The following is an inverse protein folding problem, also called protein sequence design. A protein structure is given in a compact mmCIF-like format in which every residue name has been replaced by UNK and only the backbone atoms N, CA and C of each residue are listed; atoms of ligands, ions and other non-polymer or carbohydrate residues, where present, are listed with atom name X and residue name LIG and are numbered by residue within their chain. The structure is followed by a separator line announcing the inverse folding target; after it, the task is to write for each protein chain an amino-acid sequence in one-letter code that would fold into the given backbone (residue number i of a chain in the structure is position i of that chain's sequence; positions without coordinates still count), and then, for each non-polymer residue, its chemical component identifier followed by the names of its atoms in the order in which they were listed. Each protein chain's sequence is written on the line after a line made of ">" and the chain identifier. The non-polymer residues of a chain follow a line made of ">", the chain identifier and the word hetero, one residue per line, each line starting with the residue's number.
data_IF_892115742299
#
_entry.id   IF_892115742299
#
_cell.length_a   1.000
_cell.length_b   1.000
_cell.length_c   1.000
_cell.angle_alpha   90.00
_cell.angle_beta   90.00
_cell.angle_gamma   90.00
#
_symmetry.space_group_name_H-M   'P 1'
#
loop_
_entity.id
_entity.type
_entity.pdbx_description
1 polymer ?
#
# COMPACT_ATOMS: atom_id res chain seq x y z
N UNK A 1 49.82 82.17 -6.02
CA UNK A 1 51.86 81.30 -5.84
C UNK A 1 51.46 80.42 -5.52
N UNK A 2 51.95 79.31 -6.55
CA UNK A 2 53.17 78.86 -5.97
C UNK A 2 53.44 77.21 -5.10
N UNK A 3 53.63 76.19 -5.17
CA UNK A 3 54.93 75.50 -5.81
C UNK A 3 54.33 74.40 -6.62
N UNK A 4 54.98 73.73 -7.13
CA UNK A 4 55.04 72.57 -7.85
C UNK A 4 56.50 71.94 -6.67
N UNK A 5 56.43 70.59 -6.93
CA UNK A 5 57.84 69.84 -7.13
C UNK A 5 57.98 68.19 -6.18
N UNK A 6 58.19 67.55 -7.04
CA UNK A 6 59.24 66.19 -7.04
C UNK A 6 58.80 65.41 -5.58
N UNK A 7 59.01 64.19 -5.86
CA UNK A 7 59.76 62.14 -6.16
C UNK A 7 60.62 62.48 -4.78
N UNK A 8 60.79 60.69 -4.24
CA UNK A 8 60.43 59.66 -5.06
C UNK A 8 60.76 58.85 -3.68
N UNK A 9 60.67 57.48 -3.29
CA UNK A 9 61.12 55.96 -4.46
C UNK A 9 60.60 55.30 -3.65
N UNK A 10 60.53 53.91 -4.03
CA UNK A 10 60.50 52.86 -3.64
C UNK A 10 60.25 51.82 -2.12
N UNK A 11 59.23 51.16 -2.48
CA UNK A 11 59.18 49.57 -2.27
C UNK A 11 57.74 49.23 -2.27
N UNK A 12 57.35 48.20 -2.89
CA UNK A 12 58.02 46.84 -3.18
C UNK A 12 56.93 45.83 -2.00
N UNK A 13 56.35 45.19 -2.53
CA UNK A 13 55.94 44.26 -2.21
C UNK A 13 54.54 43.79 -2.85
N UNK A 14 54.69 42.74 -3.88
CA UNK A 14 53.77 41.93 -4.36
C UNK A 14 53.11 41.07 -3.06
N UNK A 15 51.84 41.14 -2.86
CA UNK A 15 50.98 39.55 -2.78
C UNK A 15 49.65 39.75 -3.04
N UNK A 16 49.22 39.51 -3.99
CA UNK A 16 48.18 39.06 -5.05
C UNK A 16 47.52 37.93 -3.80
N UNK A 17 46.23 38.02 -2.57
CA UNK A 17 45.32 37.01 -2.54
C UNK A 17 44.15 37.40 -3.03
N UNK A 18 43.57 37.53 -3.88
CA UNK A 18 42.40 36.98 -4.49
C UNK A 18 41.32 35.99 -3.65
N UNK A 19 40.93 36.09 -2.59
CA UNK A 19 40.48 35.09 -1.74
C UNK A 19 40.14 34.20 -2.86
N UNK A 20 40.66 32.98 -2.98
CA UNK A 20 39.55 31.94 -4.28
C UNK A 20 38.42 31.45 -3.53
N UNK A 21 37.28 31.26 -3.89
CA UNK A 21 36.30 31.22 -3.41
C UNK A 21 36.65 28.99 -4.10
N UNK A 22 37.19 28.67 -2.71
CA UNK A 22 36.83 26.94 -2.86
C UNK A 22 35.75 26.68 -3.33
N UNK A 23 35.47 26.45 -4.73
CA UNK A 23 34.90 25.87 -5.73
C UNK A 23 34.93 24.25 -4.88
N UNK A 24 34.42 23.88 -3.83
CA UNK A 24 34.37 22.34 -3.31
C UNK A 24 33.27 21.80 -4.59
N UNK A 25 34.48 20.69 -5.09
CA UNK A 25 33.19 20.55 -6.49
C UNK A 25 32.05 19.21 -6.21
N UNK A 26 31.04 19.38 -6.99
CA UNK A 26 30.06 18.63 -7.14
C UNK A 26 30.39 17.60 -7.29
N UNK A 27 30.33 16.13 -6.60
CA UNK A 27 29.89 14.99 -6.58
C UNK A 27 29.50 14.31 -5.40
N UNK A 28 28.91 13.22 -5.61
CA UNK A 28 28.95 12.32 -6.67
C UNK A 28 27.59 12.06 -6.73
N UNK A 29 27.11 10.91 -7.85
CA UNK A 29 26.22 9.93 -8.14
C UNK A 29 26.43 8.47 -7.57
N UNK A 30 25.30 8.23 -7.48
CA UNK A 30 24.55 6.61 -7.16
C UNK A 30 24.25 6.30 -5.68
N UNK A 31 23.69 6.32 -5.30
CA UNK A 31 22.69 5.94 -4.28
C UNK A 31 21.66 5.48 -4.94
N UNK A 32 22.08 3.21 -5.29
CA UNK A 32 20.72 2.97 -5.75
C UNK A 32 19.51 3.57 -5.28
N UNK A 33 18.46 3.81 -5.71
CA UNK A 33 17.17 3.71 -5.17
C UNK A 33 17.01 2.53 -4.59
N UNK A 34 16.76 2.43 -3.58
CA UNK A 34 16.54 1.02 -3.25
C UNK A 34 14.71 1.21 -3.20
N UNK A 35 14.20 0.44 -4.60
CA UNK A 35 12.88 0.17 -4.21
C UNK A 35 12.00 0.46 -3.13
N UNK A 36 11.86 1.84 -3.18
CA UNK A 36 10.76 2.11 -2.04
C UNK A 36 9.68 1.03 -1.90
N UNK A 37 9.32 0.42 -1.10
CA UNK A 37 8.46 -0.42 -0.45
C UNK A 37 7.72 0.62 -0.10
N UNK A 38 6.34 0.37 -0.27
CA UNK A 38 4.94 0.65 0.24
C UNK A 38 3.95 0.06 0.62
N UNK A 39 3.06 0.59 1.72
CA UNK A 39 2.12 0.01 2.33
C UNK A 39 0.62 0.04 1.82
N UNK A 40 -0.35 -1.29 1.90
CA UNK A 40 -2.03 -0.98 1.61
C UNK A 40 -2.80 -1.89 2.97
N UNK A 41 -3.21 -1.32 3.24
CA UNK A 41 -4.04 -2.13 3.95
C UNK A 41 -5.63 -2.33 3.37
N UNK A 42 -6.14 -3.52 3.59
CA UNK A 42 -7.36 -3.66 3.06
C UNK A 42 -8.25 -4.79 4.05
N UNK A 43 -9.63 -4.21 4.25
CA UNK A 43 -10.45 -5.59 4.61
C UNK A 43 -11.68 -5.77 3.20
N UNK A 44 -11.99 -6.94 3.00
CA UNK A 44 -12.61 -7.25 1.73
C UNK A 44 -13.00 -8.28 1.80
N UNK A 45 -13.55 -9.33 3.11
CA UNK A 45 -14.29 -10.39 3.69
C UNK A 45 -13.44 -11.11 3.82
N UNK A 46 -13.20 -12.77 4.06
CA UNK A 46 -12.35 -14.05 4.31
C UNK A 46 -10.95 -13.01 3.51
N UNK A 47 -10.23 -13.12 4.74
CA UNK A 47 -8.34 -12.35 4.21
C UNK A 47 -7.80 -13.56 3.96
N UNK A 48 -8.35 -14.89 3.59
CA UNK A 48 -7.96 -16.06 3.16
C UNK A 48 -7.94 -15.67 1.51
N UNK A 49 -9.18 -15.42 1.23
CA UNK A 49 -9.44 -15.18 -0.17
C UNK A 49 -8.67 -13.34 -0.62
N UNK A 50 -8.29 -12.77 0.31
CA UNK A 50 -7.68 -11.35 -0.29
C UNK A 50 -6.68 -11.45 -0.46
N UNK A 51 -5.76 -12.12 0.61
CA UNK A 51 -4.10 -12.80 0.33
C UNK A 51 -4.05 -13.20 -1.01
N UNK A 52 -4.44 -14.55 -1.20
CA UNK A 52 -4.37 -15.46 -2.65
C UNK A 52 -4.71 -14.31 -3.94
N UNK A 53 -5.36 -13.06 -3.82
CA UNK A 53 -5.74 -11.93 -4.73
C UNK A 53 -4.06 -10.94 -4.79
N UNK A 54 -3.93 -10.75 -4.03
CA UNK A 54 -2.64 -9.68 -4.28
C UNK A 54 -1.25 -10.18 -4.12
N UNK A 55 -1.68 -11.63 -3.90
CA UNK A 55 -0.35 -12.34 -4.13
C UNK A 55 0.57 -12.81 -5.32
N UNK A 56 -0.46 -12.84 -6.05
CA UNK A 56 -0.35 -12.90 -7.61
C UNK A 56 -0.25 -11.53 -8.46
N UNK A 57 -0.05 -10.49 -7.87
CA UNK A 57 0.27 -9.25 -8.85
C UNK A 57 1.61 -9.09 -8.95
N UNK A 58 1.80 -8.10 -10.07
CA UNK A 58 3.12 -8.08 -10.28
C UNK A 58 3.52 -6.88 -10.02
N UNK A 59 4.83 -6.13 -8.32
CA UNK A 59 5.40 -5.55 -7.86
C UNK A 59 4.86 -5.87 -6.35
N UNK A 60 3.47 -6.39 -5.74
CA UNK A 60 3.24 -6.77 -4.89
C UNK A 60 4.58 -7.73 -4.18
N UNK A 61 5.11 -7.67 -3.38
CA UNK A 61 6.16 -8.29 -2.74
C UNK A 61 6.05 -9.34 -2.01
N UNK A 62 4.82 -8.58 -0.56
CA UNK A 62 4.44 -9.56 0.37
C UNK A 62 3.13 -9.55 0.67
N UNK A 63 2.09 -10.15 1.38
CA UNK A 63 0.61 -9.79 1.45
C UNK A 63 0.99 -10.85 3.15
N UNK A 64 0.15 -9.95 3.96
CA UNK A 64 -0.03 -10.17 5.35
C UNK A 64 -1.26 -10.46 6.20
N UNK A 65 -1.82 -11.66 6.39
CA UNK A 65 -3.22 -11.75 6.70
C UNK A 65 -3.28 -11.18 8.40
N UNK A 66 -3.93 -10.14 8.93
CA UNK A 66 -3.95 -9.97 9.87
C UNK A 66 -5.62 -9.18 10.60
N UNK A 67 -5.55 -8.64 11.56
CA UNK A 67 -6.38 -7.92 12.30
C UNK A 67 -6.38 -6.51 12.36
N UNK A 68 -6.99 -5.30 11.82
CA UNK A 68 -7.22 -4.18 12.07
C UNK A 68 -8.51 -3.32 12.42
N UNK A 69 -8.42 -2.22 12.85
CA UNK A 69 -9.50 -1.17 12.83
C UNK A 69 -10.34 -1.47 14.64
N UNK A 70 -10.06 -2.86 15.11
CA UNK A 70 -10.66 -2.86 16.31
C UNK A 70 -10.06 -2.37 17.44
N UNK A 71 -10.95 -2.71 18.64
CA UNK A 71 -9.89 -1.76 19.83
C UNK A 71 -9.40 -3.09 21.29
N UNK A 72 -9.49 -4.42 20.72
CA UNK A 72 -8.80 -5.21 21.32
C UNK A 72 -7.64 -4.90 21.03
N UNK A 73 -6.12 -4.94 22.33
CA UNK A 73 -5.03 -5.13 21.79
C UNK A 73 -4.59 -7.04 21.43
N UNK A 74 -4.14 -7.06 20.41
CA UNK A 74 -3.24 -8.45 20.38
C UNK A 74 -4.40 -9.38 20.28
N UNK A 75 -5.17 -9.78 19.68
CA UNK A 75 -6.50 -10.16 19.56
C UNK A 75 -6.20 -11.77 18.85
N UNK A 76 -6.19 -12.87 19.30
CA UNK A 76 -6.53 -14.14 18.80
C UNK A 76 -8.26 -14.01 17.61
N UNK A 77 -7.81 -15.34 16.61
CA UNK A 77 -8.75 -15.54 15.65
C UNK A 77 -9.74 -15.88 16.19
N UNK A 78 -10.12 -16.33 17.58
CA UNK A 78 -11.09 -16.79 18.00
C UNK A 78 -12.15 -16.36 18.33
N UNK A 79 -11.29 -14.98 19.26
CA UNK A 79 -11.71 -13.83 19.61
C UNK A 79 -12.46 -12.46 18.60
N UNK A 80 -11.77 -12.77 17.28
CA UNK A 80 -12.46 -11.74 16.12
C UNK A 80 -13.84 -12.28 15.80
N UNK A 81 -13.71 -13.88 15.22
CA UNK A 81 -14.86 -14.56 15.20
C UNK A 81 -16.33 -14.33 15.99
N UNK A 82 -15.83 -13.66 17.14
CA UNK A 82 -17.14 -13.59 18.10
C UNK A 82 -17.72 -12.07 17.84
N UNK A 83 -17.13 -11.34 16.24
CA UNK A 83 -17.41 -10.47 16.37
C UNK A 83 -17.68 -9.39 17.49
N UNK A 84 -16.79 -9.48 18.01
CA UNK A 84 -17.08 -8.22 19.62
C UNK A 84 -15.75 -7.03 19.69
N UNK A 85 -14.92 -7.59 18.73
CA UNK A 85 -13.37 -7.04 19.14
C UNK A 85 -13.51 -5.73 18.03
N UNK A 86 -14.08 -5.34 17.48
CA UNK A 86 -14.44 -4.76 16.29
C UNK A 86 -13.46 -4.23 15.08
N UNK A 87 -12.60 -5.71 15.18
CA UNK A 87 -11.36 -5.45 14.03
C UNK A 87 -11.84 -6.44 12.85
N UNK A 88 -11.61 -5.83 11.72
CA UNK A 88 -11.68 -6.66 10.34
C UNK A 88 -10.24 -8.17 10.58
N UNK A 89 -11.14 -8.86 9.70
CA UNK A 89 -9.95 -9.22 8.93
C UNK A 89 -9.46 -8.64 7.50
N UNK A 90 -8.08 -8.09 7.63
CA UNK A 90 -7.60 -7.61 6.51
C UNK A 90 -6.50 -8.07 6.10
N UNK A 91 -5.72 -7.65 5.03
CA UNK A 91 -4.87 -7.97 4.44
C UNK A 91 -3.66 -6.78 4.34
N UNK A 92 -2.32 -6.93 4.80
CA UNK A 92 -1.19 -5.87 4.75
C UNK A 92 -0.40 -5.93 3.67
N UNK A 93 -0.35 -5.36 2.80
CA UNK A 93 0.21 -5.38 1.31
C UNK A 93 1.33 -4.41 1.32
N UNK A 94 2.47 -4.99 1.03
CA UNK A 94 3.78 -3.95 0.95
C UNK A 94 3.89 -4.58 -0.86
N UNK A 95 4.22 -3.44 -1.11
CA UNK A 95 4.18 -3.33 -2.90
C UNK A 95 5.38 -2.17 -3.14
N UNK A 96 6.26 -2.60 -4.16
CA UNK A 96 6.76 -1.81 -4.88
C UNK A 96 6.08 -0.71 -5.66
N UNK A 97 5.79 0.58 -5.41
CA UNK A 97 5.33 1.69 -5.99
C UNK A 97 5.77 2.02 -7.65
N UNK A 98 6.62 1.59 -7.96
CA UNK A 98 7.37 2.11 -9.59
C UNK A 98 6.74 0.62 -10.15
N UNK A 99 5.81 -0.46 -9.43
CA UNK A 99 5.48 -1.60 -10.45
C UNK A 99 4.56 -1.50 -10.67
N UNK A 100 3.73 -1.32 -9.29
CA UNK A 100 2.23 -1.24 -9.17
C UNK A 100 1.84 -0.27 -7.89
N UNK A 101 0.71 0.84 -8.54
CA UNK A 101 0.61 1.93 -7.97
C UNK A 101 -0.92 1.93 -7.09
N UNK A 102 -0.93 2.78 -5.87
CA UNK A 102 -2.18 2.61 -5.15
C UNK A 102 -3.25 2.38 -5.87
N UNK A 103 -3.56 3.36 -6.62
CA UNK A 103 -5.32 2.90 -7.79
C UNK A 103 -4.84 1.73 -8.16
N UNK A 104 -3.70 0.86 -9.04
CA UNK A 104 -4.17 -0.17 -9.32
C UNK A 104 -4.53 -1.17 -8.38
N UNK A 105 -4.13 -0.80 -6.67
CA UNK A 105 -4.71 -1.55 -5.62
C UNK A 105 -5.97 -1.75 -5.44
N UNK A 106 -6.28 -0.48 -5.17
CA UNK A 106 -7.60 0.31 -5.24
C UNK A 106 -8.67 -0.75 -6.26
N UNK A 107 -8.22 -0.78 -7.78
CA UNK A 107 -8.97 -1.27 -9.28
C UNK A 107 -9.21 -2.79 -8.36
N UNK A 108 -7.94 -3.38 -8.16
CA UNK A 108 -8.49 -5.36 -7.64
C UNK A 108 -9.25 -5.27 -6.53
N UNK A 109 -9.05 -4.13 -5.07
CA UNK A 109 -9.96 -3.84 -4.19
C UNK A 109 -11.26 -4.13 -4.94
N UNK A 110 -11.56 -3.52 -5.21
CA UNK A 110 -13.42 -2.94 -5.82
C UNK A 110 -13.65 -3.84 -6.65
N UNK A 111 -12.67 -4.60 -7.57
CA UNK A 111 -13.39 -5.79 -8.55
C UNK A 111 -12.78 -6.83 -8.02
N UNK A 112 -12.41 -7.03 -7.01
CA UNK A 112 -12.79 -8.53 -6.00
C UNK A 112 -13.36 -8.98 -4.88
N UNK A 113 -14.18 -7.66 -4.36
CA UNK A 113 -15.34 -8.40 -3.55
C UNK A 113 -16.50 -7.36 -4.03
N UNK A 114 -17.46 -7.98 -2.83
CA UNK A 114 -18.88 -6.88 -3.24
C UNK A 114 -18.71 -5.49 -2.21
N UNK A 115 -18.28 -4.23 -2.58
CA UNK A 115 -18.38 -3.03 -1.28
C UNK A 115 -19.34 -2.57 -1.14
N UNK A 116 -20.69 -3.27 -1.51
CA UNK A 116 -21.96 -3.06 -1.16
C UNK A 116 -22.51 -3.70 0.03
N UNK A 117 -22.16 -4.82 0.65
CA UNK A 117 -22.86 -5.77 1.78
C UNK A 117 -21.83 -5.18 2.75
N UNK A 118 -22.90 -4.63 3.46
CA UNK A 118 -22.32 -4.17 4.69
C UNK A 118 -22.25 -5.49 5.95
N UNK A 119 -20.73 -5.31 6.49
CA UNK A 119 -20.72 -6.30 7.64
C UNK A 119 -20.74 -7.91 6.89
N UNK A 120 -20.81 -8.17 5.60
CA UNK A 120 -20.29 -9.46 5.29
C UNK A 120 -19.93 -9.58 3.79
N UNK A 121 -19.12 -10.59 3.20
CA UNK A 121 -18.83 -11.11 2.21
C UNK A 121 -19.25 -12.35 1.66
N UNK A 122 -20.12 -12.27 0.68
CA UNK A 122 -20.58 -13.66 0.12
C UNK A 122 -21.45 -14.20 1.57
N UNK A 123 -21.24 -15.75 1.57
CA UNK A 123 -21.91 -16.47 2.80
C UNK A 123 -21.22 -15.84 4.15
N UNK A 124 -20.07 -15.24 4.15
CA UNK A 124 -19.30 -14.64 5.35
C UNK A 124 -19.90 -13.54 6.00
N UNK A 125 -20.60 -13.32 7.49
CA UNK A 125 -21.51 -12.80 7.89
C UNK A 125 -20.55 -12.42 9.27
N UNK A 126 -20.72 -10.89 9.20
CA UNK A 126 -20.17 -10.47 10.61
C UNK A 126 -19.51 -9.66 10.30
N UNK A 127 -19.00 -8.26 11.44
CA UNK A 127 -18.17 -7.04 11.60
C UNK A 127 -16.64 -7.12 10.73
N UNK A 128 -16.18 -8.36 10.72
CA UNK A 128 -15.20 -9.23 10.80
C UNK A 128 -15.13 -9.03 9.54
N UNK A 129 -15.97 -9.14 8.37
CA UNK A 129 -15.70 -9.06 7.17
C UNK A 129 -16.22 -7.78 6.18
N UNK A 130 -16.13 -7.00 6.85
CA UNK A 130 -16.88 -5.69 6.45
C UNK A 130 -15.71 -5.24 5.37
N UNK A 131 -16.10 -4.40 4.37
CA UNK A 131 -15.44 -3.61 3.46
C UNK A 131 -14.56 -2.18 4.00
N UNK A 132 -13.37 -2.25 4.06
CA UNK A 132 -12.48 -1.07 5.22
C UNK A 132 -11.16 -0.77 4.25
N UNK A 133 -11.27 0.38 3.57
CA UNK A 133 -9.19 0.77 3.43
C UNK A 133 -8.85 1.68 4.50
N UNK A 134 -7.81 0.81 5.18
CA UNK A 134 -6.87 1.32 6.42
C UNK A 134 -6.06 2.85 5.84
N UNK A 135 -6.08 3.25 5.68
CA UNK A 135 -5.05 4.51 4.84
C UNK A 135 -3.73 5.22 6.04
N UNK A 136 -2.68 4.52 5.51
CA UNK A 136 -1.37 4.97 6.06
C UNK A 136 -1.04 6.85 5.67
N UNK A 137 -1.30 7.15 4.86
CA UNK A 137 -1.26 8.53 4.08
C UNK A 137 -2.57 9.14 3.81
N UNK A 138 -2.25 10.67 3.96
CA UNK A 138 -3.33 11.61 3.43
C UNK A 138 -3.52 11.02 1.53
N UNK A 139 -2.24 10.95 1.29
CA UNK A 139 -2.89 10.66 -0.17
C UNK A 139 -3.19 8.94 -0.64
N UNK A 140 -3.22 8.12 0.26
CA UNK A 140 -3.86 6.91 0.09
C UNK A 140 -5.29 7.61 0.71
N UNK A 141 -5.72 8.22 1.68
CA UNK A 141 -7.32 8.54 1.83
C UNK A 141 -8.13 9.63 1.03
N UNK A 142 -7.46 10.33 -0.11
CA UNK A 142 -7.64 11.27 -1.39
C UNK A 142 -8.31 10.53 -2.70
N UNK A 143 -6.68 9.41 -2.64
CA UNK A 143 -7.18 8.17 -3.78
C UNK A 143 -8.38 7.65 -3.54
N UNK A 144 -8.52 6.64 -2.15
CA UNK A 144 -9.57 6.08 -2.12
C UNK A 144 -11.16 6.50 -2.00
N UNK A 145 -10.94 7.74 -1.24
CA UNK A 145 -12.28 7.94 -1.41
C UNK A 145 -12.91 9.05 -2.96
N UNK A 146 -11.72 9.57 -3.52
CA UNK A 146 -11.48 9.71 -5.31
C UNK A 146 -12.22 8.76 -6.25
N UNK A 147 -11.78 7.38 -5.70
CA UNK A 147 -12.11 6.32 -6.76
C UNK A 147 -13.55 5.71 -5.62
N UNK A 148 -13.78 5.71 -5.10
CA UNK A 148 -14.52 5.29 -4.31
C UNK A 148 -15.92 6.00 -5.14
N UNK A 149 -16.13 7.56 -5.03
CA UNK A 149 -16.89 8.96 -5.59
C UNK A 149 -16.93 8.37 -6.82
N UNK A 150 -15.68 7.85 -7.66
CA UNK A 150 -16.22 7.80 -9.20
C UNK A 150 -17.05 6.76 -9.41
N UNK A 151 -16.64 5.59 -8.57
CA UNK A 151 -17.80 4.41 -8.93
C UNK A 151 -18.82 4.65 -8.83
N UNK A 152 -19.66 5.21 -7.58
CA UNK A 152 -20.55 5.46 -7.46
C UNK A 152 -21.17 6.51 -8.56
N UNK A 153 -20.45 7.89 -9.03
CA UNK A 153 -21.01 8.30 -10.21
C UNK A 153 -20.89 7.65 -11.26
N UNK A 154 -20.30 6.34 -11.89
CA UNK A 154 -20.30 5.81 -12.85
C UNK A 154 -21.52 5.07 -12.58
N UNK A 155 -21.79 4.43 -11.67
CA UNK A 155 -23.16 3.32 -11.32
C UNK A 155 -21.92 2.49 -11.23
N UNK A 156 -21.11 1.66 -10.71
CA UNK A 156 -20.52 0.78 -11.01
C UNK A 156 -21.10 -0.84 -10.63
N UNK A 157 -21.76 -0.24 -9.48
CA UNK A 157 -22.44 -0.73 -8.65
C UNK A 157 -23.90 -0.74 -8.33
N UNK A 158 -24.91 -1.74 -8.19
CA UNK A 158 -26.27 -2.11 -8.24
C UNK A 158 -26.76 -0.96 -6.71
N UNK A 159 -26.30 -0.72 -5.67
CA UNK A 159 -26.47 -0.17 -4.59
C UNK A 159 -25.22 0.40 -4.37
N UNK A 160 -24.96 1.37 -3.33
CA UNK A 160 -24.16 2.06 -2.95
C UNK A 160 -23.08 1.78 -2.48
N UNK A 161 -21.40 2.36 -2.22
CA UNK A 161 -20.23 1.85 -1.90
C UNK A 161 -20.49 1.88 -0.32
N UNK A 162 -20.61 0.74 0.06
CA UNK A 162 -20.29 0.87 2.24
C UNK A 162 -19.22 0.93 2.48
N UNK A 163 -17.84 0.66 1.54
CA UNK A 163 -16.46 0.91 2.01
C UNK A 163 -16.21 1.91 3.13
N UNK A 164 -15.49 1.66 4.06
CA UNK A 164 -14.97 2.68 5.39
C UNK A 164 -13.72 2.91 4.68
N UNK A 165 -13.39 4.16 4.67
CA UNK A 165 -11.90 4.94 4.66
C UNK A 165 -11.61 5.29 5.53
N UNK A 166 -10.68 4.69 6.54
CA UNK A 166 -10.25 5.32 8.09
C UNK A 166 -9.25 4.94 8.11
N UNK A 167 -8.46 5.98 9.13
CA UNK A 167 -6.87 5.90 9.58
C UNK A 167 -6.63 4.37 9.65
N UNK A 168 -5.39 4.23 9.19
CA UNK A 168 -4.77 3.06 9.69
C UNK A 168 -4.17 3.22 11.69
N UNK A 169 -4.12 2.42 12.10
CA UNK A 169 -3.61 2.94 13.59
C UNK A 169 -2.41 1.73 13.85
N UNK A 170 -3.00 0.33 13.89
CA UNK A 170 -2.23 -0.64 14.14
C UNK A 170 -2.74 -2.18 13.47
N UNK A 171 -1.96 -3.24 13.36
CA UNK A 171 -1.93 -4.11 12.48
C UNK A 171 -1.52 -5.30 13.67
N UNK A 172 -2.21 -6.32 13.75
CA UNK A 172 -2.37 -7.78 14.59
C UNK A 172 -1.98 -8.26 13.66
N UNK A 173 -0.39 -9.27 13.03
CA UNK A 173 -0.94 -10.13 12.45
C UNK A 173 -1.88 -11.72 12.95
N UNK A 174 -2.22 -11.91 12.03
CA UNK A 174 -2.48 -13.27 12.36
C UNK A 174 -1.94 -14.28 12.64
N UNK A 175 -1.96 -15.58 13.32
CA UNK A 175 -1.49 -16.61 13.56
C UNK A 175 -1.10 -17.56 12.36
N UNK A 176 0.08 -17.99 11.96
CA UNK A 176 0.93 -18.35 11.11
C UNK A 176 0.08 -19.67 10.74
N UNK A 177 -0.54 -20.40 10.90
CA UNK A 177 -1.93 -21.28 10.02
C UNK A 177 -2.68 -20.60 9.49
N UNK A 178 -2.66 -19.43 9.09
CA UNK A 178 -3.85 -18.56 8.08
C UNK A 178 -2.92 -17.59 7.22
N UNK A 179 -1.82 -17.77 7.26
CA UNK A 179 -1.04 -16.95 6.45
C UNK A 179 -0.77 -18.28 5.43
N UNK A 180 -0.62 -17.77 4.23
CA UNK A 180 -0.89 -18.52 2.82
C UNK A 180 -1.65 -19.81 2.49
N UNK A 181 -2.93 -19.39 3.35
CA UNK A 181 -3.65 -20.18 3.22
C UNK A 181 -4.26 -21.05 2.10
N UNK A 182 -4.28 -20.34 1.15
CA UNK A 182 -5.32 -20.90 -0.10
C UNK A 182 -3.96 -21.86 -0.83
N UNK A 183 -2.58 -21.31 -1.14
CA UNK A 183 -1.44 -21.76 -1.62
C UNK A 183 -1.21 -23.60 -0.41
N UNK A 184 -1.43 -23.12 0.75
CA UNK A 184 -0.64 -24.75 1.75
C UNK A 184 -2.11 -25.35 1.42
N UNK A 185 -3.64 -25.38 1.70
CA UNK A 185 -4.54 -25.60 1.83
C UNK A 185 -5.64 -26.10 0.69
N UNK A 186 -4.99 -25.82 -0.73
CA UNK A 186 -5.42 -26.33 -1.56
C UNK A 186 -7.08 -27.06 -1.86
N UNK A 187 -6.73 -28.24 -1.31
CA UNK A 187 -7.63 -29.27 -0.98
C UNK A 187 -9.12 -28.93 -0.46
N UNK A 188 -8.75 -27.39 0.89
CA UNK A 188 -10.31 -27.34 1.38
C UNK A 188 -11.36 -27.32 0.58
N UNK A 189 -12.34 -27.78 1.13
CA UNK A 189 -13.67 -26.95 0.48
C UNK A 189 -13.35 -25.36 0.58
N UNK A 190 -13.52 -25.01 1.64
CA UNK A 190 -13.75 -23.68 1.37
C UNK A 190 -12.89 -22.91 -0.09
N UNK A 191 -11.68 -23.48 0.13
CA UNK A 191 -10.78 -22.71 -0.83
C UNK A 191 -10.89 -23.76 -2.41
N UNK A 192 -11.58 -25.02 -2.16
CA UNK A 192 -12.11 -25.05 -3.57
C UNK A 192 -13.10 -24.35 -4.56
N UNK A 193 -14.54 -23.96 -3.47
CA UNK A 193 -15.88 -23.36 -3.64
C UNK A 193 -16.11 -22.31 -3.64
N UNK A 194 -14.83 -21.44 -2.83
CA UNK A 194 -15.00 -20.24 -2.35
C UNK A 194 -14.05 -19.36 -2.97
N UNK A 195 -12.71 -19.97 -2.79
CA UNK A 195 -11.47 -19.14 -2.89
C UNK A 195 -11.34 -18.77 -4.52
N UNK A 196 -11.06 -20.31 -4.80
CA UNK A 196 -10.46 -20.71 -6.40
C UNK A 196 -11.06 -20.13 -7.20
N UNK A 197 -12.62 -20.12 -7.58
CA UNK A 197 -13.29 -19.27 -8.71
C UNK A 197 -13.25 -17.91 -8.45
N UNK A 198 -12.74 -17.27 -7.32
CA UNK A 198 -12.97 -15.83 -7.15
C UNK A 198 -11.67 -15.69 -7.48
N UNK A 199 -10.05 -16.11 -7.18
CA UNK A 199 -9.33 -16.09 -8.05
C UNK A 199 -9.31 -16.20 -9.60
N UNK A 200 -9.64 -17.36 -10.20
CA UNK A 200 -9.14 -17.93 -11.55
C UNK A 200 -10.42 -16.75 -12.27
N UNK A 201 -11.04 -16.11 -11.83
CA UNK A 201 -11.68 -14.79 -11.98
C UNK A 201 -11.39 -13.67 -11.78
N UNK A 202 -10.36 -13.11 -11.17
CA UNK A 202 -9.29 -12.05 -10.81
C UNK A 202 -8.23 -12.52 -11.86
N UNK A 203 -7.27 -13.63 -11.93
CA UNK A 203 -6.19 -13.46 -12.92
C UNK A 203 -6.33 -13.92 -14.48
N UNK A 204 -7.83 -14.33 -14.96
CA UNK A 204 -8.29 -13.86 -15.86
C UNK A 204 -8.80 -12.47 -16.58
N UNK A 205 -9.19 -11.70 -15.32
CA UNK A 205 -9.30 -10.03 -15.55
C UNK A 205 -8.04 -9.10 -15.43
N UNK A 206 -7.32 -9.55 -14.35
CA UNK A 206 -6.03 -9.01 -13.79
C UNK A 206 -4.92 -9.62 -15.02
N UNK A 207 -4.59 -10.03 -16.03
CA UNK A 207 -3.91 -11.16 -16.58
C UNK A 207 -2.71 -10.38 -16.96
N UNK A 208 -2.65 -9.12 -17.48
CA UNK A 208 -1.26 -7.96 -17.61
C UNK A 208 -0.53 -7.43 -16.48
N UNK A 209 -1.20 -7.95 -15.56
CA UNK A 209 -0.59 -7.25 -14.07
C UNK A 209 -0.22 -8.42 -13.09
N UNK A 210 -0.47 -9.47 -13.86
CA UNK A 210 -0.07 -10.87 -13.30
C UNK A 210 1.45 -10.54 -12.77
N UNK A 211 2.00 -11.44 -11.80
CA UNK A 211 3.29 -11.70 -11.86
C UNK A 211 3.74 -12.90 -12.85
N UNK A 212 4.38 -12.71 -13.64
CA UNK A 212 5.31 -13.73 -15.01
C UNK A 212 5.65 -15.22 -14.26
N UNK A 213 5.43 -16.25 -14.07
CA UNK A 213 6.00 -17.22 -13.58
C UNK A 213 7.78 -17.12 -14.19
N UNK A 214 8.20 -17.04 -13.11
CA UNK A 214 9.45 -17.53 -13.31
C UNK A 214 10.09 -18.88 -13.75
N UNK A 215 9.98 -18.89 -15.28
CA UNK A 215 10.61 -19.89 -16.08
C UNK A 215 11.76 -21.02 -15.02
#
# INVERSE_FOLDING_TARGET
>A
MTKWALLTLLAGFLASCLGKVDSKPLYEENEPLSAQVDTATFGSGCFWCTEAVFQDLNGVEKVVSGYSGGHVPNPTYKQVCTGTTGHAEVTQIYYDPSKITYDELLEVFFKTHDPTTLNRQGNDVGPQYRSAIFYHTARQQELAEHYKKELDNVGAFDQPIVTEIVPFKEFYEAEDYHQNYFNLNGSQPYCQFVIKPKVEKFRKVFKDKLKKEVQ
#
